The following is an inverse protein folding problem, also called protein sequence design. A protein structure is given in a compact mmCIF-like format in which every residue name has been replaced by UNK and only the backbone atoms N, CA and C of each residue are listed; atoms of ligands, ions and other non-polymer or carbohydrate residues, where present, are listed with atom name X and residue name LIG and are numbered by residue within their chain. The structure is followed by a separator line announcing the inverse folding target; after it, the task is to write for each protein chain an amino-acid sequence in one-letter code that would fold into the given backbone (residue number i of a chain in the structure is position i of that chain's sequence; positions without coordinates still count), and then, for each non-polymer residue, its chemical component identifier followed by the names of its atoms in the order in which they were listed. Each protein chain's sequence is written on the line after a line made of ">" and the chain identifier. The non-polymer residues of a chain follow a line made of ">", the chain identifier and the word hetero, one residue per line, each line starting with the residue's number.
data_IF_409183932343
#
_entry.id   IF_409183932343
#
_cell.length_a   1.000
_cell.length_b   1.000
_cell.length_c   1.000
_cell.angle_alpha   90.00
_cell.angle_beta   90.00
_cell.angle_gamma   90.00
#
_symmetry.space_group_name_H-M   'P 1'
#
loop_
_entity.id
_entity.type
_entity.pdbx_description
1 polymer ?
#
# COMPACT_ATOMS: atom_id res chain seq x y z
N UNK A 1 -50.14 -13.58 -41.13
CA UNK A 1 -48.91 -12.94 -42.14
C UNK A 1 -47.78 -12.63 -41.59
N UNK A 2 -46.92 -13.71 -41.04
CA UNK A 2 -45.72 -13.11 -40.63
C UNK A 2 -44.63 -13.03 -42.02
N UNK A 3 -44.07 -12.48 -42.21
CA UNK A 3 -43.31 -11.90 -43.19
C UNK A 3 -41.50 -12.65 -42.60
N UNK A 4 -41.62 -13.87 -42.73
CA UNK A 4 -40.73 -14.56 -42.61
C UNK A 4 -39.27 -13.91 -43.24
N UNK A 5 -38.58 -12.63 -42.92
CA UNK A 5 -37.11 -12.15 -43.67
C UNK A 5 -35.91 -13.49 -43.82
N UNK A 6 -36.49 -13.95 -45.13
CA UNK A 6 -34.90 -15.01 -45.23
C UNK A 6 -33.67 -14.25 -44.94
N UNK A 7 -33.05 -15.03 -44.26
CA UNK A 7 -31.48 -14.52 -44.02
C UNK A 7 -30.60 -14.97 -45.62
N UNK A 8 -30.01 -14.00 -45.93
CA UNK A 8 -29.87 -14.12 -47.68
C UNK A 8 -28.69 -14.60 -47.59
N UNK A 9 -28.25 -15.41 -48.40
CA UNK A 9 -27.06 -16.67 -48.54
C UNK A 9 -25.75 -15.28 -49.00
N UNK A 10 -25.15 -14.99 -47.75
CA UNK A 10 -23.38 -14.51 -48.59
C UNK A 10 -22.62 -15.69 -48.44
N UNK A 11 -21.40 -15.87 -48.99
CA UNK A 11 -20.72 -16.46 -48.84
C UNK A 11 -20.54 -16.99 -47.42
N UNK A 12 -20.79 -18.02 -47.41
CA UNK A 12 -20.64 -18.73 -45.67
C UNK A 12 -19.11 -18.57 -45.34
N UNK A 13 -18.61 -17.82 -44.66
CA UNK A 13 -17.00 -17.34 -43.76
C UNK A 13 -17.12 -18.28 -42.48
N UNK A 14 -16.47 -18.73 -42.62
CA UNK A 14 -16.54 -20.16 -41.44
C UNK A 14 -15.40 -19.44 -40.43
N UNK A 15 -15.08 -18.43 -40.60
CA UNK A 15 -14.02 -17.66 -39.63
C UNK A 15 -15.10 -16.74 -38.58
N UNK A 16 -16.36 -15.89 -39.90
CA UNK A 16 -17.27 -15.53 -38.99
C UNK A 16 -18.77 -16.04 -38.26
N UNK A 17 -18.37 -17.14 -38.73
CA UNK A 17 -19.10 -18.16 -37.61
C UNK A 17 -18.62 -18.76 -36.28
N UNK A 18 -17.36 -19.42 -36.73
CA UNK A 18 -16.82 -19.17 -35.46
C UNK A 18 -16.38 -18.56 -34.75
N UNK A 19 -16.04 -16.84 -34.74
CA UNK A 19 -16.10 -15.94 -34.24
C UNK A 19 -17.43 -15.50 -33.22
N UNK A 20 -18.73 -15.33 -34.22
CA UNK A 20 -19.77 -15.67 -33.37
C UNK A 20 -20.06 -16.37 -32.21
N UNK A 21 -19.72 -17.39 -31.97
CA UNK A 21 -19.74 -18.85 -31.51
C UNK A 21 -18.95 -18.69 -30.21
N UNK A 22 -17.93 -17.41 -30.32
CA UNK A 22 -17.09 -16.90 -29.00
C UNK A 22 -18.53 -15.92 -28.15
N UNK A 23 -19.00 -16.37 -26.96
CA UNK A 23 -19.74 -15.73 -26.24
C UNK A 23 -19.64 -14.34 -25.92
N UNK A 24 -18.36 -13.66 -26.31
CA UNK A 24 -18.11 -12.05 -25.87
C UNK A 24 -18.41 -11.42 -27.56
N UNK A 25 -18.65 -12.28 -28.63
CA UNK A 25 -18.82 -11.94 -29.94
C UNK A 25 -20.13 -11.78 -30.02
N UNK A 26 -21.00 -12.63 -29.48
CA UNK A 26 -22.50 -13.18 -29.85
C UNK A 26 -23.12 -11.86 -28.92
N UNK A 27 -22.31 -11.61 -27.90
CA UNK A 27 -22.97 -10.43 -26.58
C UNK A 27 -22.76 -9.25 -27.72
N UNK A 28 -21.94 -9.08 -28.11
CA UNK A 28 -20.91 -7.42 -28.75
C UNK A 28 -22.10 -7.53 -29.70
N UNK A 29 -22.39 -8.38 -30.56
CA UNK A 29 -23.00 -8.00 -32.08
C UNK A 29 -24.72 -8.06 -31.36
N UNK A 30 -25.12 -9.32 -30.66
CA UNK A 30 -26.48 -8.93 -30.35
C UNK A 30 -26.67 -7.28 -29.54
N UNK A 31 -25.70 -6.87 -28.54
CA UNK A 31 -25.63 -5.33 -28.01
C UNK A 31 -25.77 -4.03 -29.42
N UNK A 32 -25.03 -4.37 -30.41
CA UNK A 32 -25.05 -3.48 -31.56
C UNK A 32 -25.91 -3.57 -32.44
N UNK A 33 -26.55 -5.00 -32.53
CA UNK A 33 -28.14 -5.28 -33.42
C UNK A 33 -29.36 -4.85 -32.71
N UNK A 34 -29.35 -4.91 -31.28
CA UNK A 34 -30.72 -3.60 -30.49
C UNK A 34 -30.39 -2.34 -30.13
N UNK A 35 -29.37 -1.87 -30.03
CA UNK A 35 -28.67 -0.45 -30.55
C UNK A 35 -29.56 0.10 -32.20
N UNK A 36 -28.88 -0.10 -32.72
CA UNK A 36 -29.34 -0.80 -34.35
C UNK A 36 -30.67 -0.44 -34.39
N UNK A 37 -31.38 -1.39 -33.98
CA UNK A 37 -32.96 -1.97 -34.20
C UNK A 37 -33.88 -0.59 -33.36
N UNK A 38 -33.34 0.05 -32.72
CA UNK A 38 -33.70 0.91 -31.21
C UNK A 38 -33.46 2.69 -32.05
N UNK A 39 -32.43 2.65 -33.17
CA UNK A 39 -31.81 3.84 -33.82
C UNK A 39 -33.24 3.72 -35.13
N UNK A 40 -32.95 2.90 -35.43
CA UNK A 40 -33.83 2.35 -36.50
C UNK A 40 -35.27 2.83 -36.10
N UNK A 41 -35.39 2.38 -35.45
CA UNK A 41 -37.03 2.55 -34.86
C UNK A 41 -37.51 3.52 -34.41
N UNK A 42 -36.48 4.51 -33.89
CA UNK A 42 -37.21 5.85 -33.44
C UNK A 42 -37.66 6.66 -34.18
N UNK A 43 -37.31 6.59 -35.51
CA UNK A 43 -37.53 7.93 -36.37
C UNK A 43 -38.42 7.41 -37.99
N UNK A 44 -39.19 7.42 -38.83
CA UNK A 44 -39.77 7.02 -39.80
C UNK A 44 -38.70 6.93 -40.84
N UNK A 45 -38.17 7.90 -40.99
CA UNK A 45 -37.46 9.16 -41.58
C UNK A 45 -35.52 8.05 -41.51
N UNK A 46 -35.50 7.90 -40.67
CA UNK A 46 -33.99 7.00 -39.77
C UNK A 46 -34.55 5.71 -40.87
N UNK A 47 -35.56 5.06 -40.05
CA UNK A 47 -35.69 3.82 -40.54
C UNK A 47 -36.21 3.78 -42.25
N UNK A 48 -36.61 4.52 -43.22
CA UNK A 48 -36.77 4.91 -44.69
C UNK A 48 -35.31 4.76 -45.15
N UNK A 49 -33.51 5.84 -44.38
CA UNK A 49 -32.97 5.91 -45.01
C UNK A 49 -32.12 4.49 -44.92
N UNK A 50 -32.12 4.25 -43.50
CA UNK A 50 -31.15 3.21 -43.47
C UNK A 50 -31.98 1.60 -44.31
N UNK A 51 -33.06 1.24 -43.74
CA UNK A 51 -33.45 0.68 -44.67
C UNK A 51 -33.64 0.93 -46.57
N UNK A 52 -33.02 1.80 -46.88
CA UNK A 52 -32.81 2.26 -48.16
C UNK A 52 -31.49 1.56 -48.21
N UNK A 53 -30.44 2.23 -47.39
CA UNK A 53 -29.06 2.04 -47.54
C UNK A 53 -28.86 0.52 -47.36
N UNK A 54 -29.06 -0.20 -46.77
CA UNK A 54 -28.96 -1.90 -46.52
C UNK A 54 -29.88 -2.37 -47.75
N UNK A 55 -30.58 -1.84 -48.32
CA UNK A 55 -30.51 -2.42 -49.90
C UNK A 55 -29.86 -2.20 -50.88
N UNK A 56 -29.25 -0.88 -50.81
CA UNK A 56 -28.16 -0.76 -51.46
C UNK A 56 -26.89 -1.59 -51.53
N UNK A 57 -26.56 -1.29 -50.28
CA UNK A 57 -25.76 -2.79 -49.70
C UNK A 57 -25.86 -3.64 -49.86
N UNK A 58 -27.10 -4.27 -49.37
CA UNK A 58 -27.54 -5.80 -49.98
C UNK A 58 -27.24 -6.28 -51.51
N UNK A 59 -27.72 -4.73 -52.22
CA UNK A 59 -27.40 -5.58 -54.00
C UNK A 59 -26.26 -5.17 -54.15
N UNK A 60 -25.30 -3.62 -53.61
CA UNK A 60 -24.11 -4.26 -53.95
C UNK A 60 -23.08 -5.12 -53.89
N UNK A 61 -23.22 -5.40 -52.63
CA UNK A 61 -23.00 -6.78 -51.88
C UNK A 61 -23.59 -8.26 -53.03
N UNK A 62 -24.64 -8.53 -53.35
CA UNK A 62 -24.81 -9.55 -54.20
C UNK A 62 -24.09 -9.22 -55.81
N UNK A 63 -23.82 -8.21 -55.88
CA UNK A 63 -23.15 -7.60 -57.49
C UNK A 63 -21.61 -8.23 -57.06
N UNK A 64 -21.04 -7.49 -56.01
CA UNK A 64 -19.48 -8.26 -56.11
C UNK A 64 -18.93 -9.48 -55.60
N UNK A 65 -20.23 -10.09 -54.75
CA UNK A 65 -19.92 -11.65 -54.59
C UNK A 65 -19.21 -12.54 -55.75
N UNK A 66 -19.51 -12.66 -56.80
CA UNK A 66 -18.53 -13.28 -57.44
C UNK A 66 -17.66 -12.89 -57.83
N UNK A 67 -16.97 -11.75 -57.78
CA UNK A 67 -15.28 -11.26 -57.79
C UNK A 67 -14.70 -11.70 -56.60
N UNK A 68 -15.25 -11.64 -55.49
CA UNK A 68 -14.82 -11.26 -54.30
C UNK A 68 -14.50 -12.57 -53.74
N UNK A 69 -15.52 -13.48 -53.79
CA UNK A 69 -15.69 -14.70 -52.91
C UNK A 69 -14.16 -15.85 -53.18
N UNK A 70 -13.73 -15.38 -54.10
CA UNK A 70 -11.99 -16.31 -53.98
C UNK A 70 -10.97 -15.95 -53.11
N UNK A 71 -10.76 -14.80 -53.33
CA UNK A 71 -9.84 -14.06 -52.24
C UNK A 71 -9.95 -14.32 -51.29
N UNK A 72 -11.74 -13.75 -50.81
CA UNK A 72 -12.30 -13.77 -49.47
C UNK A 72 -12.29 -15.05 -48.93
N UNK A 73 -12.52 -16.23 -49.52
CA UNK A 73 -12.41 -17.82 -49.05
C UNK A 73 -10.89 -17.93 -48.22
N UNK A 74 -9.74 -17.49 -49.77
CA UNK A 74 -8.82 -17.49 -48.80
C UNK A 74 -8.35 -16.92 -47.58
N UNK A 75 -8.51 -16.04 -47.43
CA UNK A 75 -8.63 -15.05 -46.38
C UNK A 75 -9.21 -15.70 -44.96
N UNK A 76 -10.27 -15.98 -45.07
CA UNK A 76 -11.15 -16.41 -44.18
C UNK A 76 -10.75 -18.24 -43.53
N UNK A 77 -10.05 -18.95 -44.80
CA UNK A 77 -9.68 -20.52 -44.09
C UNK A 77 -8.31 -19.52 -43.19
N UNK A 78 -7.88 -18.64 -43.37
CA UNK A 78 -6.50 -18.22 -42.20
C UNK A 78 -7.01 -18.16 -41.30
N UNK A 79 -7.91 -16.83 -41.10
CA UNK A 79 -8.77 -16.16 -39.86
C UNK A 79 -9.20 -17.19 -39.22
N UNK A 80 -10.07 -18.18 -39.89
CA UNK A 80 -10.47 -19.72 -38.88
C UNK A 80 -8.94 -20.81 -38.70
N UNK A 81 -8.27 -20.39 -39.37
CA UNK A 81 -7.45 -21.39 -38.07
C UNK A 81 -6.24 -21.01 -37.22
N UNK A 82 -6.64 -19.73 -37.20
CA UNK A 82 -6.27 -18.16 -36.22
C UNK A 82 -6.89 -18.47 -35.02
N UNK A 83 -8.32 -18.52 -35.35
CA UNK A 83 -9.31 -18.82 -34.28
C UNK A 83 -8.82 -20.38 -33.66
N UNK A 84 -8.53 -21.33 -34.45
CA UNK A 84 -8.48 -22.77 -34.11
C UNK A 84 -6.91 -22.91 -32.72
N UNK A 85 -6.21 -22.15 -33.72
CA UNK A 85 -4.84 -21.95 -32.79
C UNK A 85 -5.32 -21.29 -31.62
N UNK A 86 -6.35 -20.37 -31.25
CA UNK A 86 -5.94 -19.30 -30.36
C UNK A 86 -7.29 -20.06 -29.23
N UNK A 87 -8.14 -21.06 -29.42
CA UNK A 87 -8.84 -21.87 -28.42
C UNK A 87 -7.85 -22.87 -27.92
N UNK A 88 -7.37 -23.33 -29.37
CA UNK A 88 -6.00 -24.44 -28.98
C UNK A 88 -5.00 -24.20 -27.45
N UNK A 89 -4.49 -22.46 -28.02
CA UNK A 89 -3.91 -21.60 -27.02
C UNK A 89 -4.18 -21.21 -25.50
N UNK A 90 -5.36 -21.00 -25.72
CA UNK A 90 -6.25 -19.98 -24.51
C UNK A 90 -7.89 -20.57 -24.67
N UNK A 91 -8.52 -21.79 -23.98
CA UNK A 91 -9.38 -22.57 -23.79
C UNK A 91 -10.12 -21.23 -23.17
N UNK A 92 -9.63 -21.09 -21.78
CA UNK A 92 -10.42 -19.46 -21.06
C UNK A 92 -11.08 -18.64 -21.67
N UNK A 93 -10.94 -18.26 -23.26
CA UNK A 93 -11.92 -17.70 -24.35
C UNK A 93 -13.48 -18.11 -24.42
N UNK A 94 -13.11 -19.79 -24.46
CA UNK A 94 -14.75 -20.19 -25.10
C UNK A 94 -15.04 -20.82 -23.86
N UNK A 95 -14.63 -20.67 -22.61
CA UNK A 95 -15.31 -21.11 -21.44
C UNK A 95 -16.18 -19.97 -20.78
N UNK A 96 -17.31 -20.48 -20.54
CA UNK A 96 -18.34 -19.25 -19.67
C UNK A 96 -17.86 -18.63 -18.67
N UNK A 97 -17.41 -17.24 -18.37
CA UNK A 97 -17.01 -16.67 -16.91
C UNK A 97 -17.25 -17.52 -15.64
N UNK A 98 -18.61 -17.77 -15.76
CA UNK A 98 -18.95 -18.14 -14.53
C UNK A 98 -18.44 -19.48 -13.63
N UNK A 99 -18.15 -20.62 -15.15
CA UNK A 99 -17.62 -22.20 -14.80
C UNK A 99 -15.97 -21.65 -14.02
N UNK A 100 -15.48 -20.67 -14.94
CA UNK A 100 -13.44 -20.21 -14.81
C UNK A 100 -13.39 -19.98 -13.47
N UNK A 101 -13.97 -19.10 -13.12
CA UNK A 101 -14.07 -18.36 -11.60
C UNK A 101 -14.26 -19.57 -10.25
N UNK A 102 -15.35 -20.60 -10.82
CA UNK A 102 -15.66 -21.67 -9.95
C UNK A 102 -14.69 -22.53 -9.79
N UNK A 103 -14.42 -23.32 -10.88
CA UNK A 103 -12.87 -23.82 -11.23
C UNK A 103 -11.95 -23.39 -10.56
N UNK A 104 -11.20 -22.05 -10.74
CA UNK A 104 -10.34 -21.42 -10.28
C UNK A 104 -10.55 -21.19 -8.74
N UNK A 105 -11.59 -20.84 -7.98
CA UNK A 105 -11.75 -21.01 -6.72
C UNK A 105 -11.44 -22.30 -6.16
N UNK A 106 -11.89 -22.98 -6.51
CA UNK A 106 -11.94 -24.43 -6.14
C UNK A 106 -10.17 -25.27 -6.26
N UNK A 107 -9.78 -24.93 -7.16
CA UNK A 107 -8.34 -25.20 -7.50
C UNK A 107 -7.34 -24.91 -6.53
N UNK A 108 -7.57 -23.44 -6.22
CA UNK A 108 -7.16 -22.42 -5.25
C UNK A 108 -7.56 -23.04 -4.06
N UNK A 109 -8.62 -22.84 -3.35
CA UNK A 109 -8.83 -23.80 -2.08
C UNK A 109 -8.19 -25.14 -2.31
N UNK A 110 -8.52 -26.38 -2.68
CA UNK A 110 -7.90 -27.40 -2.62
C UNK A 110 -6.27 -27.37 -2.58
N UNK A 111 -5.36 -26.36 -3.22
CA UNK A 111 -4.13 -26.27 -3.04
C UNK A 111 -3.55 -25.50 -1.43
N UNK A 112 -4.74 -24.43 -1.28
CA UNK A 112 -4.31 -23.89 -0.32
C UNK A 112 -4.89 -24.47 1.48
N UNK A 113 -6.30 -25.62 1.16
CA UNK A 113 -6.78 -25.94 2.65
C UNK A 113 -6.39 -26.46 3.30
N UNK A 114 -5.23 -27.18 2.50
CA UNK A 114 -4.18 -28.91 3.53
C UNK A 114 -2.71 -27.81 3.96
N UNK A 115 -2.56 -26.35 3.56
CA UNK A 115 -1.47 -25.90 4.50
C UNK A 115 -1.88 -25.41 5.41
N UNK A 116 -3.47 -24.47 5.20
CA UNK A 116 -4.06 -23.38 5.99
C UNK A 116 -4.25 -25.12 7.72
N UNK A 117 -4.61 -25.91 6.65
CA UNK A 117 -5.41 -26.92 8.03
C UNK A 117 -4.19 -27.56 8.69
N UNK A 118 -2.71 -27.96 8.37
CA UNK A 118 -2.03 -27.82 8.71
C UNK A 118 -1.02 -26.81 9.65
N UNK A 119 -1.41 -25.93 9.34
CA UNK A 119 -0.77 -24.33 10.43
C UNK A 119 -2.16 -24.50 11.43
N UNK A 120 -3.37 -24.65 11.35
CA UNK A 120 -4.31 -24.38 12.20
C UNK A 120 -4.16 -25.79 13.10
N UNK A 121 -3.81 -27.16 12.91
CA UNK A 121 -3.41 -27.77 13.91
C UNK A 121 -3.00 -28.03 14.32
N UNK A 122 -1.17 -27.49 13.90
CA UNK A 122 -0.21 -27.36 14.42
C UNK A 122 -0.36 -26.13 15.99
N UNK A 123 -0.76 -24.87 15.18
CA UNK A 123 -1.50 -24.11 16.14
C UNK A 123 -2.07 -24.34 17.10
N UNK A 124 -2.89 -25.29 17.42
CA UNK A 124 -3.96 -26.21 18.45
C UNK A 124 -3.39 -26.59 19.35
N UNK A 125 -2.46 -27.42 18.84
CA UNK A 125 -1.55 -28.38 19.44
C UNK A 125 -0.56 -27.72 20.26
N UNK A 126 -0.05 -26.56 19.63
CA UNK A 126 0.48 -26.29 20.35
C UNK A 126 -0.12 -25.67 21.83
N UNK A 127 -1.12 -24.68 21.52
CA UNK A 127 -1.75 -24.17 22.27
C UNK A 127 -2.10 -25.14 23.30
N UNK A 128 -2.76 -26.34 23.24
CA UNK A 128 -2.87 -27.37 24.25
C UNK A 128 -2.02 -28.07 24.95
N UNK A 129 -0.61 -27.84 24.09
CA UNK A 129 0.57 -27.71 24.84
C UNK A 129 1.18 -26.98 25.98
N UNK A 130 0.84 -25.64 25.53
CA UNK A 130 1.48 -24.50 26.41
C UNK A 130 0.06 -24.46 27.41
N UNK A 131 -0.90 -24.59 27.37
CA UNK A 131 -1.88 -24.71 28.14
C UNK A 131 -1.68 -26.12 29.14
N UNK A 132 -1.31 -27.60 28.74
CA UNK A 132 -1.37 -28.19 29.92
C UNK A 132 0.21 -28.18 30.84
N UNK A 133 1.39 -27.27 30.12
CA UNK A 133 2.13 -27.20 30.26
C UNK A 133 2.17 -26.42 31.94
N UNK A 134 1.21 -25.19 31.22
CA UNK A 134 1.06 -23.95 32.16
C UNK A 134 0.26 -24.26 33.24
N UNK A 135 -0.46 -25.87 33.18
CA UNK A 135 -1.68 -26.05 34.38
C UNK A 135 -0.74 -27.33 35.39
N UNK A 136 0.47 -28.57 34.36
CA UNK A 136 1.26 -28.96 35.23
C UNK A 136 2.35 -27.92 36.22
N UNK A 137 2.75 -27.09 35.43
CA UNK A 137 3.64 -26.53 35.39
C UNK A 137 2.64 -25.61 37.57
N UNK A 138 1.92 -25.30 36.88
CA UNK A 138 1.06 -24.07 38.10
C UNK A 138 1.14 -25.48 39.13
N UNK A 139 0.13 -26.33 38.92
CA UNK A 139 0.01 -27.30 40.46
C UNK A 139 1.87 -27.94 41.03
N UNK A 140 2.51 -27.87 40.00
CA UNK A 140 3.76 -28.40 40.50
C UNK A 140 4.67 -27.17 41.81
N UNK A 141 4.18 -25.57 41.11
CA UNK A 141 4.43 -24.92 41.77
C UNK A 141 4.01 -24.74 42.95
N UNK A 142 3.04 -24.56 42.76
CA UNK A 142 1.95 -24.75 44.12
C UNK A 142 2.38 -25.44 45.40
N UNK A 143 2.35 -26.97 44.78
CA UNK A 143 2.82 -27.84 45.46
C UNK A 143 4.23 -27.72 46.10
N UNK A 144 4.99 -27.24 45.73
CA UNK A 144 6.33 -26.59 46.11
C UNK A 144 6.43 -25.95 47.26
N UNK A 145 5.49 -24.71 46.63
CA UNK A 145 5.30 -23.75 47.49
C UNK A 145 4.36 -24.21 48.85
N UNK A 146 3.80 -25.01 49.21
CA UNK A 146 3.05 -25.14 49.97
C UNK A 146 3.74 -26.16 50.92
N UNK A 147 4.58 -26.43 50.67
CA UNK A 147 6.03 -27.34 51.49
C UNK A 147 6.68 -26.47 52.79
N UNK A 148 7.05 -26.61 53.83
CA UNK A 148 7.56 -26.15 54.54
C UNK A 148 8.58 -24.96 54.66
N UNK A 149 9.68 -25.04 53.19
CA UNK A 149 10.75 -24.22 52.89
C UNK A 149 9.74 -23.24 51.51
N UNK A 150 8.89 -23.94 50.66
CA UNK A 150 8.03 -22.96 50.37
C UNK A 150 7.31 -21.91 50.87
N UNK A 151 6.67 -22.15 51.86
CA UNK A 151 6.15 -21.09 52.60
C UNK A 151 7.16 -20.10 53.15
N UNK A 152 8.07 -20.00 53.59
CA UNK A 152 9.24 -19.31 54.27
C UNK A 152 9.53 -18.08 52.40
N UNK A 153 9.78 -19.07 51.47
CA UNK A 153 10.31 -18.59 50.18
C UNK A 153 9.08 -17.26 49.75
N UNK A 154 7.69 -17.89 50.15
CA UNK A 154 6.50 -16.87 50.10
C UNK A 154 6.85 -15.72 50.69
N UNK A 155 6.77 -16.24 52.44
CA UNK A 155 6.69 -14.87 53.40
C UNK A 155 8.31 -14.00 53.28
N UNK A 156 9.09 -14.22 52.42
CA UNK A 156 10.48 -14.02 52.11
C UNK A 156 10.11 -12.62 51.08
N UNK A 157 9.23 -13.43 49.99
CA UNK A 157 8.87 -12.41 48.80
C UNK A 157 8.35 -11.57 49.42
N UNK A 158 7.19 -11.62 49.89
CA UNK A 158 6.67 -10.86 50.87
C UNK A 158 7.21 -9.65 51.52
N UNK A 159 7.88 -9.81 52.29
CA UNK A 159 8.40 -9.17 52.59
C UNK A 159 9.47 -8.34 51.96
N UNK A 160 10.15 -8.73 51.51
CA UNK A 160 10.85 -8.17 50.67
C UNK A 160 10.21 -6.87 49.49
N UNK A 161 9.03 -7.25 49.26
CA UNK A 161 8.34 -6.76 48.23
C UNK A 161 7.73 -5.53 48.93
N UNK A 162 7.44 -5.72 50.26
CA UNK A 162 7.04 -4.65 51.36
C UNK A 162 8.18 -3.56 51.49
N UNK A 163 9.31 -3.91 51.92
CA UNK A 163 10.71 -3.29 51.80
C UNK A 163 10.80 -2.48 50.79
N UNK A 164 11.18 -3.21 49.50
CA UNK A 164 10.85 -2.78 48.19
C UNK A 164 10.03 -1.61 48.04
N UNK A 165 8.94 -1.72 48.34
CA UNK A 165 8.03 -0.31 48.16
C UNK A 165 8.26 0.66 49.06
N UNK A 166 8.24 0.44 50.34
CA UNK A 166 9.64 1.32 51.22
C UNK A 166 10.62 2.21 50.94
N UNK A 167 11.14 1.73 49.74
CA UNK A 167 12.55 2.20 49.26
C UNK A 167 11.88 2.79 47.82
N UNK A 168 10.72 2.46 47.46
CA UNK A 168 9.92 3.25 46.14
C UNK A 168 9.49 4.33 46.36
N UNK A 169 8.82 4.49 47.97
CA UNK A 169 8.48 5.32 48.42
C UNK A 169 8.89 7.06 48.79
N UNK A 170 10.47 6.24 49.41
CA UNK A 170 11.74 7.27 49.51
C UNK A 170 12.06 7.52 48.51
N UNK A 171 12.54 7.26 47.65
CA UNK A 171 13.14 7.52 46.42
C UNK A 171 12.77 8.26 45.30
N UNK A 172 11.37 7.79 44.99
CA UNK A 172 10.20 8.00 44.22
C UNK A 172 8.59 8.14 44.63
N UNK A 173 8.68 9.27 45.11
CA UNK A 173 7.04 9.65 45.89
C UNK A 173 5.97 9.77 44.93
N UNK A 174 4.66 8.87 44.95
CA UNK A 174 3.76 8.77 44.21
C UNK A 174 3.94 10.53 43.91
N UNK A 175 3.39 10.94 42.69
CA UNK A 175 3.45 12.47 42.14
C UNK A 175 1.64 12.24 41.53
N UNK A 176 0.73 12.75 42.23
CA UNK A 176 -0.39 12.50 41.76
C UNK A 176 -1.78 12.08 42.59
N UNK A 177 -2.77 11.71 42.35
CA UNK A 177 -3.80 11.35 43.08
C UNK A 177 -3.92 9.96 41.97
N UNK A 178 -2.94 9.01 42.76
CA UNK A 178 -2.76 7.97 42.42
C UNK A 178 -3.75 7.06 43.04
N UNK A 179 -4.46 6.91 42.65
CA UNK A 179 -5.53 5.09 43.05
C UNK A 179 -4.47 4.18 43.20
N UNK A 180 -4.18 3.65 44.53
CA UNK A 180 -3.53 2.40 44.31
C UNK A 180 -4.40 1.35 43.45
N UNK A 181 -4.10 0.95 43.04
CA UNK A 181 -4.97 -0.04 42.22
C UNK A 181 -5.11 -1.49 42.93
N UNK A 182 -5.94 -1.47 44.26
CA UNK A 182 -6.52 -2.98 44.97
C UNK A 182 -7.07 -3.60 44.05
N UNK A 183 -5.91 -4.52 43.44
CA UNK A 183 -6.54 -5.60 42.96
C UNK A 183 -5.73 -6.80 44.23
N UNK A 184 -7.02 -6.76 45.10
CA UNK A 184 -7.01 -7.91 45.95
C UNK A 184 -6.13 -8.75 45.79
N UNK A 185 -5.11 -8.79 46.75
CA UNK A 185 -4.20 -10.03 46.66
C UNK A 185 -4.87 -11.30 46.98
N UNK A 186 -5.15 -11.91 45.89
CA UNK A 186 -5.64 -13.55 46.61
C UNK A 186 -4.37 -13.86 47.59
N UNK A 187 -5.37 -14.06 49.13
CA UNK A 187 -4.57 -14.47 50.05
C UNK A 187 -3.71 -16.10 49.95
N UNK A 188 -2.59 -15.90 50.36
CA UNK A 188 -1.80 -17.21 50.36
C UNK A 188 -2.30 -18.68 50.74
N UNK A 189 -3.11 -18.73 51.46
CA UNK A 189 -3.94 -20.03 51.96
C UNK A 189 -4.69 -20.46 50.47
N UNK A 190 -5.21 -19.65 49.49
CA UNK A 190 -6.07 -20.46 48.92
C UNK A 190 -5.24 -20.77 46.69
N UNK A 191 -3.95 -20.08 47.07
CA UNK A 191 -2.86 -19.99 45.86
C UNK A 191 -1.68 -19.66 46.51
N UNK A 192 -0.70 -20.16 46.91
CA UNK A 192 0.83 -19.45 46.78
C UNK A 192 1.69 -19.46 46.02
N UNK A 193 1.35 -19.59 44.17
CA UNK A 193 1.60 -19.38 43.00
C UNK A 193 0.93 -18.02 42.64
N UNK A 194 -0.12 -17.86 42.71
CA UNK A 194 -0.72 -17.21 42.38
C UNK A 194 -0.02 -15.92 43.55
N UNK A 195 -0.22 -15.35 44.62
CA UNK A 195 0.11 -14.65 45.72
C UNK A 195 1.77 -13.81 44.83
N UNK A 196 2.50 -14.99 45.04
CA UNK A 196 3.34 -14.81 44.51
C UNK A 196 3.92 -13.77 43.62
N UNK A 197 3.30 -14.29 42.57
CA UNK A 197 3.27 -13.75 40.93
C UNK A 197 2.37 -12.35 41.29
N UNK A 198 1.12 -12.51 42.10
CA UNK A 198 0.39 -11.06 42.43
C UNK A 198 1.65 -10.02 42.92
N UNK A 199 2.10 -10.29 44.10
CA UNK A 199 2.98 -8.93 44.73
C UNK A 199 3.86 -8.48 43.79
N UNK A 200 4.66 -9.61 43.26
CA UNK A 200 5.88 -9.26 42.13
C UNK A 200 4.97 -8.64 41.27
N UNK A 201 3.95 -8.45 40.48
CA UNK A 201 3.24 -7.81 39.23
C UNK A 201 3.02 -6.67 40.23
N UNK A 202 2.45 -6.72 41.23
CA UNK A 202 2.30 -5.49 41.85
C UNK A 202 3.20 -4.53 42.20
N UNK A 203 4.50 -4.88 43.17
CA UNK A 203 5.93 -4.31 43.43
C UNK A 203 6.26 -3.40 41.45
N UNK A 204 5.68 -4.10 40.31
CA UNK A 204 6.81 -3.71 39.23
C UNK A 204 5.62 -2.99 38.55
N UNK A 205 4.67 -2.96 38.30
CA UNK A 205 3.57 -2.32 38.28
C UNK A 205 3.45 -0.76 38.68
N UNK A 206 3.69 -0.87 40.16
CA UNK A 206 3.78 0.62 40.97
C UNK A 206 4.76 0.65 40.99
N UNK A 207 6.36 0.29 40.53
CA UNK A 207 7.54 0.80 40.56
C UNK A 207 7.60 1.56 38.63
N UNK A 208 7.08 1.02 38.11
CA UNK A 208 6.71 1.22 36.52
C UNK A 208 5.78 2.45 36.62
N UNK A 209 4.71 2.51 36.83
CA UNK A 209 4.09 3.48 36.92
C UNK A 209 4.82 5.11 37.57
N UNK A 210 5.39 4.77 39.19
CA UNK A 210 6.29 5.85 39.79
C UNK A 210 7.18 6.56 39.20
N UNK A 211 8.23 5.58 38.72
CA UNK A 211 9.53 5.87 37.55
C UNK A 211 8.77 7.19 36.40
N UNK A 212 7.69 6.42 35.69
CA UNK A 212 6.86 7.14 34.18
C UNK A 212 6.21 8.48 35.29
N UNK A 213 5.58 8.67 36.33
CA UNK A 213 5.18 9.80 36.47
C UNK A 213 6.34 11.11 37.52
N UNK A 214 7.38 10.48 38.04
CA UNK A 214 8.11 11.40 38.49
C UNK A 214 9.04 11.52 37.09
N UNK A 215 9.21 10.90 36.22
CA UNK A 215 10.14 11.03 34.90
C UNK A 215 9.03 12.02 34.46
N UNK A 216 8.22 12.06 33.96
CA UNK A 216 7.02 12.53 33.50
C UNK A 216 7.07 14.30 33.73
N UNK A 217 7.10 13.69 35.22
CA UNK A 217 6.65 15.33 36.16
C UNK A 217 8.07 15.86 35.73
N UNK A 218 9.08 15.69 36.44
CA UNK A 218 10.28 16.15 35.89
C UNK A 218 10.57 17.12 34.42
N UNK A 219 9.98 15.93 33.79
CA UNK A 219 10.23 16.86 32.05
C UNK A 219 9.02 18.14 31.21
N UNK A 220 8.20 17.44 32.29
CA UNK A 220 7.44 19.01 32.44
C UNK A 220 7.86 19.72 33.11
N UNK A 221 8.08 19.95 34.16
CA UNK A 221 8.94 20.39 35.32
C UNK A 221 10.25 22.02 34.10
N UNK A 222 10.90 20.71 33.79
CA UNK A 222 12.38 21.24 32.77
C UNK A 222 11.84 21.93 31.31
N UNK A 223 10.54 21.55 30.99
CA UNK A 223 9.67 21.97 29.85
C UNK A 223 9.44 23.39 30.29
N UNK A 224 8.90 23.66 31.35
CA UNK A 224 7.94 24.72 32.13
C UNK A 224 9.27 25.65 32.44
N UNK A 225 10.09 25.18 33.02
CA UNK A 225 11.24 26.17 33.78
C UNK A 225 12.18 26.24 32.82
N UNK A 226 11.98 26.68 31.44
CA UNK A 226 12.25 27.62 30.71
C UNK A 226 13.56 26.99 29.60
N UNK A 227 14.10 25.70 29.60
CA UNK A 227 15.07 25.07 28.49
C UNK A 227 14.54 24.35 27.30
N UNK A 228 13.22 23.94 27.00
CA UNK A 228 12.79 24.09 25.91
C UNK A 228 11.93 25.16 25.20
N UNK A 229 11.95 26.13 26.26
CA UNK A 229 11.17 27.62 25.69
C UNK A 229 12.21 28.22 24.34
N UNK A 230 13.03 28.15 24.55
CA UNK A 230 14.09 28.99 23.65
C UNK A 230 13.94 27.90 21.96
N UNK A 231 13.85 26.49 22.07
CA UNK A 231 13.75 25.93 21.04
C UNK A 231 12.23 25.99 20.35
N UNK A 232 11.33 25.58 21.02
CA UNK A 232 10.07 26.13 20.73
C UNK A 232 9.78 27.89 20.39
N UNK A 233 10.12 28.57 20.90
CA UNK A 233 10.22 30.46 20.78
C UNK A 233 11.10 30.22 19.35
N UNK A 234 12.15 29.69 19.16
CA UNK A 234 13.30 30.01 17.94
C UNK A 234 12.40 29.27 16.81
N UNK A 235 11.68 28.20 16.92
CA UNK A 235 11.12 27.48 15.52
C UNK A 235 9.94 28.02 15.18
N UNK A 236 8.89 28.70 16.24
CA UNK A 236 7.88 29.17 15.83
C UNK A 236 8.01 30.89 15.28
N UNK A 237 9.41 31.51 16.04
CA UNK A 237 10.03 32.64 15.83
C UNK A 237 10.54 32.53 14.11
N UNK A 238 11.21 31.52 13.65
CA UNK A 238 12.18 30.96 12.29
C UNK A 238 10.72 30.93 10.99
N UNK A 239 9.66 30.48 11.65
CA UNK A 239 8.41 29.32 10.99
C UNK A 239 7.84 31.55 11.06
N UNK A 240 7.47 32.19 11.56
CA UNK A 240 6.68 33.20 11.58
C UNK A 240 7.79 34.01 10.48
N UNK A 241 8.83 34.04 10.15
CA UNK A 241 9.64 34.62 9.68
C UNK A 241 10.01 34.34 8.07
N UNK A 242 10.01 32.89 8.43
CA UNK A 242 9.81 32.24 6.79
C UNK A 242 8.56 32.20 6.19
N UNK A 243 7.22 32.51 6.91
CA UNK A 243 6.03 32.84 6.58
C UNK A 243 5.87 34.15 5.85
N UNK A 244 6.63 35.32 6.62
CA UNK A 244 6.43 36.42 6.54
C UNK A 244 7.15 36.93 5.25
N UNK A 245 8.38 36.18 4.87
CA UNK A 245 9.69 36.15 4.03
C UNK A 245 8.71 35.90 2.67
N UNK A 246 8.01 34.86 2.59
CA UNK A 246 7.02 33.96 1.66
C UNK A 246 6.18 35.37 1.40
N UNK A 247 5.30 35.64 2.15
CA UNK A 247 3.96 36.68 1.61
C UNK A 247 4.55 37.70 1.18
N UNK A 248 5.84 38.37 1.74
CA UNK A 248 6.67 39.93 0.88
C UNK A 248 7.47 39.03 -0.17
N UNK A 249 7.72 37.85 -0.20
CA UNK A 249 7.98 37.37 -2.14
C UNK A 249 6.84 37.55 -2.65
N UNK A 250 5.59 36.70 -2.49
CA UNK A 250 4.53 36.43 -3.12
C UNK A 250 3.88 37.64 -3.46
N UNK A 251 3.93 39.04 -2.48
CA UNK A 251 3.73 40.53 -2.74
C UNK A 251 4.57 41.17 -3.62
N UNK A 252 6.22 41.18 -3.79
CA UNK A 252 6.76 41.36 -4.46
C UNK A 252 6.24 40.86 -5.96
N UNK A 253 5.97 39.82 -6.08
CA UNK A 253 5.42 38.95 -7.11
C UNK A 253 4.27 39.35 -8.18
N UNK A 254 3.24 39.34 -7.48
CA UNK A 254 2.23 40.57 -7.80
C UNK A 254 2.40 42.13 -8.17
N UNK A 255 3.30 42.70 -7.43
CA UNK A 255 3.88 43.73 -8.06
C UNK A 255 4.58 44.01 -9.24
N UNK A 256 5.57 43.03 -9.54
CA UNK A 256 5.85 42.73 -10.90
C UNK A 256 5.18 42.53 -11.75
N UNK A 257 4.10 41.69 -11.82
CA UNK A 257 2.91 40.90 -12.56
C UNK A 257 2.18 42.41 -12.88
N UNK A 258 1.89 43.33 -12.19
CA UNK A 258 1.17 44.68 -12.64
C UNK A 258 2.28 45.48 -13.19
N UNK A 259 3.70 45.60 -12.83
CA UNK A 259 4.28 46.19 -13.76
C UNK A 259 4.56 45.88 -15.12
N UNK A 260 4.41 44.58 -15.17
CA UNK A 260 4.64 44.13 -16.42
C UNK A 260 3.45 44.29 -17.21
N UNK A 261 1.86 43.88 -16.70
CA UNK A 261 1.37 44.39 -17.49
C UNK A 261 0.97 45.77 -17.84
N UNK A 262 1.17 47.00 -16.79
CA UNK A 262 1.56 48.08 -17.56
C UNK A 262 2.23 48.66 -18.42
N UNK A 263 3.46 47.48 -18.28
CA UNK A 263 4.64 47.97 -19.60
C UNK A 263 3.95 47.31 -20.93
N UNK A 264 2.99 45.97 -20.90
CA UNK A 264 2.83 45.14 -22.04
C UNK A 264 1.62 45.80 -22.76
N UNK A 265 0.68 46.86 -21.95
CA UNK A 265 -0.20 47.73 -22.49
C UNK A 265 -0.28 49.37 -23.43
N UNK A 266 1.43 49.35 -23.55
CA UNK A 266 2.31 49.98 -23.99
C UNK A 266 3.22 50.37 -24.69
N UNK A 267 3.18 49.24 -25.71
CA UNK A 267 3.89 49.37 -27.31
C UNK A 267 3.08 48.83 -28.14
N UNK A 268 2.68 49.25 -29.59
CA UNK A 268 3.02 48.63 -30.76
C UNK A 268 2.23 49.18 -31.57
N UNK A 269 2.59 49.63 -33.53
CA UNK A 269 4.12 49.47 -33.81
C UNK A 269 4.52 50.85 -35.07
N UNK A 270 5.55 50.53 -35.20
CA UNK A 270 6.01 51.06 -36.24
C UNK A 270 5.81 52.89 -36.85
N UNK A 271 7.15 53.21 -37.83
CA UNK A 271 8.21 52.63 -38.66
C UNK A 271 9.45 53.21 -38.67
N UNK A 272 10.34 53.31 -39.04
CA UNK A 272 11.74 53.10 -40.13
C UNK A 272 13.14 52.66 -39.58
N UNK A 273 13.92 51.82 -40.38
CA UNK A 273 15.01 51.19 -40.68
C UNK A 273 15.66 52.29 -41.43
N UNK A 274 17.18 52.08 -41.76
CA UNK A 274 17.99 51.03 -40.82
C UNK A 274 19.73 51.96 -41.23
N UNK A 275 20.29 50.62 -40.27
CA UNK A 275 22.11 50.68 -40.79
C UNK A 275 22.79 49.99 -39.91
N UNK A 276 22.97 49.16 -39.94
CA UNK A 276 24.71 48.75 -40.24
C UNK A 276 26.09 49.31 -39.12
N UNK A 277 26.84 48.06 -38.69
CA UNK A 277 26.94 47.01 -38.70
C UNK A 277 28.45 46.44 -38.03
N UNK A 278 28.63 45.33 -37.52
CA UNK A 278 29.89 44.64 -37.28
C UNK A 278 30.51 44.53 -36.01
N UNK A 279 31.42 43.57 -35.81
CA UNK A 279 32.29 43.41 -34.69
C UNK A 279 32.08 43.17 -33.16
N UNK A 280 32.75 41.90 -32.66
CA UNK A 280 33.34 41.32 -31.65
C UNK A 280 34.53 41.21 -31.28
N UNK A 281 35.02 40.20 -30.69
CA UNK A 281 36.26 40.93 -29.21
C UNK A 281 37.67 40.93 -29.56
N UNK A 282 38.52 40.97 -28.30
CA UNK A 282 38.41 39.89 -27.12
C UNK A 282 38.68 40.43 -26.17
N UNK A 283 39.01 40.05 -24.92
CA UNK A 283 40.35 38.91 -24.88
C UNK A 283 40.39 38.36 -23.18
N UNK A 284 40.94 37.14 -22.95
CA UNK A 284 41.73 36.67 -21.62
C UNK A 284 41.94 37.64 -20.66
N UNK A 285 42.12 37.25 -19.14
CA UNK A 285 43.32 36.50 -18.36
C UNK A 285 42.72 35.64 -17.19
N UNK A 286 42.02 34.58 -16.96
CA UNK A 286 42.97 33.55 -16.64
C UNK A 286 43.66 33.34 -15.22
N UNK A 287 43.19 33.27 -14.00
CA UNK A 287 44.05 32.10 -12.74
C UNK A 287 42.79 31.56 -11.84
N UNK A 288 42.81 30.02 -11.57
CA UNK A 288 43.42 29.02 -11.66
C UNK A 288 43.32 28.39 -10.11
N UNK A 289 42.54 27.11 -10.39
CA UNK A 289 42.20 26.61 -9.37
C UNK A 289 43.28 25.42 -8.92
N UNK A 290 43.84 25.23 -8.09
CA UNK A 290 44.44 23.56 -8.21
C UNK A 290 43.62 22.22 -7.23
N UNK A 291 43.59 21.30 -7.97
CA UNK A 291 43.23 20.09 -7.53
C UNK A 291 44.30 19.12 -7.29
N UNK A 292 44.80 18.52 -6.58
CA UNK A 292 45.43 17.29 -6.17
C UNK A 292 45.55 16.70 -4.95
N UNK A 293 45.23 15.53 -4.02
CA UNK A 293 45.08 14.26 -4.41
C UNK A 293 46.14 13.46 -3.39
N UNK A 294 45.56 12.90 -2.80
CA UNK A 294 46.02 11.20 -2.47
C UNK A 294 47.20 11.55 -1.31
N UNK A 295 47.48 11.14 -0.03
CA UNK A 295 48.42 10.06 0.71
C UNK A 295 47.50 9.33 1.45
N UNK A 296 47.68 7.73 0.95
CA UNK A 296 47.78 6.45 2.09
C UNK A 296 48.85 6.17 2.74
N UNK A 297 49.36 6.44 4.21
CA UNK A 297 49.98 5.46 4.64
C UNK A 297 49.84 4.76 5.73
N UNK A 298 49.58 2.91 5.60
CA UNK A 298 49.38 2.29 6.64
C UNK A 298 50.89 1.66 6.70
N UNK A 299 50.74 1.03 8.05
CA UNK A 299 52.12 -0.33 7.82
C UNK A 299 53.38 0.03 8.44
N UNK A 300 53.94 -0.50 9.43
CA UNK A 300 53.74 -1.79 9.25
C UNK A 300 54.17 -2.72 10.88
N UNK A 301 53.63 -3.97 10.56
CA UNK A 301 53.93 -5.40 11.68
C UNK A 301 55.28 -5.73 11.85
N UNK A 302 55.48 -5.70 12.99
CA UNK A 302 56.79 -6.68 13.22
C UNK A 302 56.64 -7.91 14.29
N UNK A 303 57.03 -8.49 14.37
CA UNK A 303 57.19 -10.26 14.22
C UNK A 303 58.21 -11.04 15.18
N UNK A 304 57.99 -12.05 16.41
CA UNK A 304 58.44 -12.77 17.13
C UNK A 304 58.22 -13.80 18.19
N UNK A 305 57.01 -14.47 18.15
CA UNK A 305 57.71 -15.81 18.32
C UNK A 305 58.71 -16.14 19.43
N UNK A 306 58.18 -16.82 19.66
CA UNK A 306 58.79 -17.94 21.13
C UNK A 306 57.84 -18.17 22.39
N UNK A 307 58.37 -19.32 22.97
CA UNK A 307 57.80 -20.75 23.16
C UNK A 307 57.28 -21.34 24.12
N UNK A 308 56.79 -22.96 24.09
CA UNK A 308 56.64 -23.75 24.97
C UNK A 308 55.95 -23.92 26.12
N UNK A 309 55.54 -25.02 26.65
CA UNK A 309 54.72 -25.81 27.93
C UNK A 309 53.25 -24.92 28.13
#
# INVERSE_FOLDING_TARGET
>A
MATEVSAPSMPQLQSVQKAMALPTVEAAVGQVGAFYTRVKGAHSLLEWALSTAEAGMYRAANTAAPYVAVPLAAGDAKVAAVIDELERRVPLVTEQPKVIVETTKQAVLSRISPHVNKVYTAKTAAENRVHSLKELSWAKANALLTTAYGQKVVHSVDAGASYAMQLLDHYLPAVGAQEETSNEIVAVSNDPALHTVQTVGRLSAVAARRVWANLAYKVNELRNSGVELDVRRYITALLAALHLAKVTSDQQQQEKEQEQQEKEKFQTPEPSSPASATSSPPKNTEESSPTTANKVKSTPESKSTETSN
#
